data_IF_650062248972
#
_entry.id   IF_650062248972
#
_cell.length_a   1.000
_cell.length_b   1.000
_cell.length_c   1.000
_cell.angle_alpha   90.00
_cell.angle_beta   90.00
_cell.angle_gamma   90.00
#
_symmetry.space_group_name_H-M   'P 1'
#
loop_
_entity.id
_entity.type
_entity.pdbx_description
1 polymer ?
#
# COMPACT_ATOMS: atom_id res chain seq x y z
N UNK A 1 -18.56 -16.44 -12.38
CA UNK A 1 -18.69 -17.01 -11.40
C UNK A 1 -17.02 -17.79 -10.29
N UNK A 2 -16.49 -18.43 -10.90
CA UNK A 2 -15.44 -19.01 -9.79
C UNK A 2 -14.03 -18.04 -10.85
N UNK A 3 -14.14 -17.69 -11.96
CA UNK A 3 -12.81 -16.60 -12.32
C UNK A 3 -13.22 -15.53 -11.85
N UNK A 4 -14.13 -14.67 -11.05
CA UNK A 4 -14.32 -13.41 -10.97
C UNK A 4 -13.49 -13.34 -9.99
N UNK A 5 -13.99 -14.32 -8.73
CA UNK A 5 -13.62 -14.56 -7.39
C UNK A 5 -12.07 -14.90 -7.51
N UNK A 6 -10.76 -15.55 -8.49
CA UNK A 6 -10.00 -15.93 -8.33
C UNK A 6 -9.61 -14.08 -9.21
N UNK A 7 -10.07 -13.56 -9.60
CA UNK A 7 -9.45 -12.39 -9.99
C UNK A 7 -9.31 -11.15 -9.05
N UNK A 8 -10.47 -11.46 -8.50
CA UNK A 8 -10.29 -10.67 -7.07
C UNK A 8 -9.26 -10.05 -6.61
N UNK A 9 -9.05 -11.93 -5.94
CA UNK A 9 -8.27 -12.39 -4.71
C UNK A 9 -7.03 -12.42 -5.73
N UNK A 10 -6.52 -12.38 -6.70
CA UNK A 10 -5.30 -12.14 -7.29
C UNK A 10 -5.00 -10.95 -7.46
N UNK A 11 -6.32 -10.17 -7.82
CA UNK A 11 -5.38 -8.59 -7.30
C UNK A 11 -5.35 -7.58 -6.24
N UNK A 12 -6.46 -8.65 -5.38
CA UNK A 12 -5.91 -7.91 -3.54
C UNK A 12 -4.50 -8.01 -3.07
N UNK A 13 -4.27 -9.76 -3.52
CA UNK A 13 -2.89 -10.20 -3.31
C UNK A 13 -1.66 -9.88 -3.48
N UNK A 14 -2.00 -9.53 -5.25
CA UNK A 14 -0.72 -9.27 -5.81
C UNK A 14 -0.20 -7.70 -5.71
N UNK A 15 -1.47 -6.82 -5.90
CA UNK A 15 -1.19 -5.50 -5.36
C UNK A 15 -0.80 -5.52 -4.24
N UNK A 16 -1.41 -6.04 -2.79
CA UNK A 16 -0.79 -6.13 -1.90
C UNK A 16 0.57 -6.31 -1.16
N UNK A 17 0.74 -7.31 -1.60
CA UNK A 17 2.17 -7.75 -1.85
C UNK A 17 3.23 -6.46 -2.42
N UNK A 18 2.34 -6.06 -3.83
CA UNK A 18 3.56 -4.79 -4.60
C UNK A 18 3.61 -3.58 -3.61
N UNK A 19 2.74 -3.76 -2.86
CA UNK A 19 2.75 -2.44 -1.55
C UNK A 19 3.52 -2.66 0.07
N UNK A 20 3.47 -3.85 -0.20
CA UNK A 20 4.16 -4.25 1.00
C UNK A 20 5.73 -4.49 0.44
N UNK A 21 5.99 -4.74 -0.25
CA UNK A 21 7.97 -4.05 -1.29
C UNK A 21 8.27 -2.64 -1.58
N UNK A 22 6.99 -2.05 -2.00
CA UNK A 22 7.31 -1.06 -1.51
C UNK A 22 7.74 -0.36 -0.25
N UNK A 23 6.47 -0.59 1.02
CA UNK A 23 7.05 -0.47 2.26
C UNK A 23 8.83 -0.97 3.10
N UNK A 24 8.93 -1.90 2.17
CA UNK A 24 10.49 -2.33 2.17
C UNK A 24 11.65 -1.46 1.83
N UNK A 25 11.58 -1.40 0.54
CA UNK A 25 12.36 -0.30 -0.14
C UNK A 25 12.64 0.97 0.58
N UNK A 26 11.30 1.44 0.84
CA UNK A 26 11.52 2.91 1.82
C UNK A 26 11.70 2.18 3.02
N UNK A 27 11.90 1.06 3.85
CA UNK A 27 12.34 1.25 4.53
C UNK A 27 14.03 1.40 5.05
N UNK A 28 14.49 0.30 3.31
CA UNK A 28 16.04 0.39 3.29
C UNK A 28 16.48 1.54 2.59
N UNK A 29 16.00 2.32 2.16
CA UNK A 29 15.68 3.40 1.67
C UNK A 29 16.17 4.53 2.47
N UNK A 30 15.41 4.46 3.88
CA UNK A 30 15.55 5.23 5.16
C UNK A 30 16.60 5.00 5.96
N UNK A 31 17.16 4.11 6.24
CA UNK A 31 18.20 2.99 6.83
C UNK A 31 19.31 3.97 5.63
N UNK A 32 19.62 3.49 4.44
CA UNK A 32 20.33 3.93 3.48
C UNK A 32 21.05 5.47 3.06
N UNK A 33 19.62 6.38 3.28
CA UNK A 33 19.89 7.53 2.94
C UNK A 33 20.36 8.35 4.86
N UNK A 34 20.91 7.69 5.59
CA UNK A 34 20.75 8.36 7.02
C UNK A 34 19.49 9.21 7.25
N UNK A 35 18.21 9.08 6.63
CA UNK A 35 17.61 9.77 7.01
C UNK A 35 17.26 10.04 8.79
N UNK A 36 17.51 11.09 9.00
CA UNK A 36 17.33 11.24 10.34
C UNK A 36 15.96 11.24 10.92
N UNK A 37 15.68 11.04 11.97
CA UNK A 37 14.35 11.38 12.82
C UNK A 37 13.01 12.33 12.33
N UNK A 38 13.13 12.97 10.91
CA UNK A 38 12.32 13.72 10.44
C UNK A 38 12.31 13.15 9.17
N UNK A 39 13.24 12.67 8.39
CA UNK A 39 13.43 11.70 7.16
C UNK A 39 12.35 10.56 6.84
N UNK A 40 13.20 9.86 8.25
CA UNK A 40 11.95 8.82 8.59
C UNK A 40 10.53 8.32 8.92
N UNK A 41 10.78 9.81 9.51
CA UNK A 41 8.94 10.63 10.02
C UNK A 41 8.06 10.57 8.86
N UNK A 42 8.89 11.39 7.78
CA UNK A 42 8.34 11.83 6.25
C UNK A 42 7.93 10.94 5.38
N UNK A 43 8.56 10.25 5.30
CA UNK A 43 9.17 8.86 4.42
C UNK A 43 7.88 7.72 4.83
N UNK A 44 7.23 7.47 6.97
CA UNK A 44 6.55 6.35 6.32
C UNK A 44 5.22 7.18 6.87
N UNK A 45 4.87 8.90 7.01
CA UNK A 45 4.03 9.67 6.63
C UNK A 45 3.36 9.33 4.68
N UNK A 46 4.23 9.54 3.84
CA UNK A 46 4.27 9.49 2.83
C UNK A 46 3.46 8.08 2.11
N UNK A 47 4.34 7.14 2.64
CA UNK A 47 3.97 5.78 2.60
C UNK A 47 2.66 5.41 3.19
N UNK A 48 2.12 6.15 4.27
CA UNK A 48 0.91 5.70 5.37
C UNK A 48 -0.29 6.85 4.43
N UNK A 49 -0.15 7.53 4.22
CA UNK A 49 -0.59 8.48 2.87
C UNK A 49 -1.26 7.55 1.84
N UNK A 50 -0.17 6.90 0.81
CA UNK A 50 -0.70 6.13 0.05
C UNK A 50 -1.30 4.99 0.37
N UNK A 51 -0.87 3.92 1.37
CA UNK A 51 -1.67 3.22 1.76
C UNK A 51 -3.72 3.49 2.51
N UNK A 52 -3.39 4.54 2.96
CA UNK A 52 -4.55 4.92 3.43
C UNK A 52 -5.60 5.32 2.47
N UNK A 53 -4.94 6.28 0.99
CA UNK A 53 -5.67 6.37 0.28
C UNK A 53 -6.31 5.36 -0.68
N UNK A 54 -5.32 4.15 -0.62
CA UNK A 54 -5.81 2.84 -1.77
C UNK A 54 -7.08 2.32 -0.14
N UNK A 55 -6.89 2.17 0.78
CA UNK A 55 -7.77 1.42 1.89
C UNK A 55 -9.04 2.60 1.39
N UNK A 56 -9.20 3.95 1.50
CA UNK A 56 -9.84 4.85 1.58
C UNK A 56 -11.25 4.16 -0.06
N UNK A 57 -9.94 3.82 -1.15
CA UNK A 57 -10.35 3.73 -2.84
C UNK A 57 -11.48 2.46 -2.19
N UNK A 58 -10.92 1.61 -1.62
CA UNK A 58 -11.67 0.26 -1.27
C UNK A 58 -12.81 0.13 -0.47
N UNK A 59 -12.59 0.89 0.53
CA UNK A 59 -14.47 1.06 0.98
C UNK A 59 -14.67 2.06 0.46
N UNK A 60 -14.73 2.79 -0.21
CA UNK A 60 -15.85 3.52 -1.24
C UNK A 60 -16.27 2.91 -2.19
N UNK A 61 -15.35 2.09 -3.04
CA UNK A 61 -15.90 1.42 -3.93
C UNK A 61 -16.83 0.27 -3.42
N UNK A 62 -16.23 -0.72 -2.34
CA UNK A 62 -17.46 -1.53 -1.31
C UNK A 62 -18.85 -0.71 -1.31
N UNK A 63 -18.76 0.34 -0.59
CA UNK A 63 -19.70 1.01 -0.08
C UNK A 63 -20.98 1.79 -1.24
N UNK A 64 -20.54 1.67 -2.27
CA UNK A 64 -20.86 2.46 -3.64
C UNK A 64 -21.79 1.15 -4.31
N UNK A 65 -21.37 -0.20 -3.79
CA UNK A 65 -21.98 -0.91 -4.55
C UNK A 65 -21.82 -1.07 -5.92
N UNK A 66 -20.48 -1.04 -6.43
CA UNK A 66 -19.79 -1.34 -7.32
C UNK A 66 -18.91 -2.21 -7.54
#
# INVERSE_FOLDING_TARGET
METEVFEDLMMTVLVGGLILFMAFIVWDLAKKSKAGRYGTAVLFFALGLGVLGFIIKTVVIAIKGL
#
